data_IF_119130371989
#
_entry.id   IF_119130371989
#
_cell.length_a   1.000
_cell.length_b   1.000
_cell.length_c   1.000
_cell.angle_alpha   90.00
_cell.angle_beta   90.00
_cell.angle_gamma   90.00
#
_symmetry.space_group_name_H-M   'P 1'
#
loop_
_entity.id
_entity.type
_entity.pdbx_description
1 polymer ?
#
# COMPACT_ATOMS: atom_id res chain seq x y z
N UNK A 1 16.60 -7.87 20.29
CA UNK A 1 16.14 -8.28 18.33
C UNK A 1 15.11 -6.69 18.59
N UNK A 2 15.91 -6.19 17.17
CA UNK A 2 14.99 -5.02 16.60
C UNK A 2 13.79 -6.07 15.48
N UNK A 3 12.78 -5.64 15.39
CA UNK A 3 11.52 -5.95 14.76
C UNK A 3 11.60 -5.12 13.63
N UNK A 4 11.16 -5.64 12.23
CA UNK A 4 11.15 -4.60 11.06
C UNK A 4 11.05 -3.60 10.94
N UNK A 5 9.48 -3.52 12.40
CA UNK A 5 9.12 -2.07 12.21
C UNK A 5 9.59 -1.65 13.47
N UNK A 6 10.31 -1.20 14.24
CA UNK A 6 11.02 -0.72 15.62
C UNK A 6 9.49 -0.47 16.24
N UNK A 7 9.29 -1.23 17.77
CA UNK A 7 8.36 -0.70 18.65
C UNK A 7 6.70 -1.03 18.24
N UNK A 8 6.75 -1.58 17.19
CA UNK A 8 5.37 -1.65 16.47
C UNK A 8 4.69 -2.40 17.39
N UNK A 9 3.33 -1.99 18.11
CA UNK A 9 2.60 -2.54 19.25
C UNK A 9 1.80 -4.31 18.20
N UNK A 10 2.08 -5.18 19.76
CA UNK A 10 1.58 -6.52 19.48
C UNK A 10 0.13 -6.50 19.11
N UNK A 11 -0.86 -5.65 19.47
CA UNK A 11 -2.02 -5.54 19.16
C UNK A 11 -2.25 -4.91 17.85
N UNK A 12 -1.29 -4.02 17.27
CA UNK A 12 -0.70 -3.08 15.68
C UNK A 12 -1.39 -4.02 14.50
N UNK A 13 -2.20 -3.45 13.69
CA UNK A 13 -3.09 -3.44 12.84
C UNK A 13 -1.79 -3.19 11.29
N UNK A 14 -1.99 -4.19 10.54
CA UNK A 14 -1.20 -4.09 9.20
C UNK A 14 -2.83 -4.37 8.07
N UNK A 15 -2.68 -2.78 7.59
CA UNK A 15 -3.69 -2.88 5.92
C UNK A 15 -2.71 -3.11 5.28
N UNK A 16 -3.67 -3.47 3.83
CA UNK A 16 -3.63 -3.90 2.63
C UNK A 16 -4.11 -3.23 1.72
N UNK A 17 -4.37 -2.07 1.22
CA UNK A 17 -4.65 -2.00 0.20
C UNK A 17 -4.24 -2.03 -1.37
N UNK A 18 -4.98 -3.01 -1.86
CA UNK A 18 -4.36 -3.47 -3.16
C UNK A 18 -4.99 -2.55 -4.39
N UNK A 19 -3.89 -2.36 -5.17
CA UNK A 19 -4.46 -1.48 -6.69
C UNK A 19 -4.14 -2.14 -7.99
N UNK A 20 -4.94 -2.10 -8.59
CA UNK A 20 -4.55 -2.46 -10.36
C UNK A 20 -4.70 -1.54 -11.00
N UNK A 21 -3.73 -1.03 -11.73
CA UNK A 21 -3.43 0.17 -12.97
C UNK A 21 -4.02 0.20 -13.83
N UNK A 22 -5.07 0.90 -13.78
CA UNK A 22 -5.85 0.90 -15.51
C UNK A 22 -4.72 0.99 -16.92
N UNK A 23 -4.81 0.18 -17.83
CA UNK A 23 -4.14 0.35 -19.19
C UNK A 23 -3.74 2.07 -19.77
N UNK A 24 -4.30 2.98 -19.30
CA UNK A 24 -3.33 3.89 -19.38
C UNK A 24 -2.69 5.11 -18.78
N UNK A 25 -2.51 4.48 -17.69
CA UNK A 25 -1.24 4.63 -16.50
C UNK A 25 -0.39 3.85 -16.50
N UNK A 26 0.53 4.54 -16.04
CA UNK A 26 2.19 4.15 -15.88
C UNK A 26 2.42 3.76 -14.43
N UNK A 27 3.06 3.21 -13.93
CA UNK A 27 3.88 2.83 -12.23
C UNK A 27 3.98 4.29 -11.81
N UNK A 28 4.53 4.81 -12.86
CA UNK A 28 5.45 6.21 -12.49
C UNK A 28 4.55 7.79 -11.55
N UNK A 29 2.80 7.40 -12.76
CA UNK A 29 1.84 8.02 -12.34
C UNK A 29 0.99 7.54 -11.05
N UNK A 30 1.32 6.12 -10.12
CA UNK A 30 0.76 5.91 -9.31
C UNK A 30 1.79 6.35 -8.38
N UNK A 31 3.33 5.71 -8.60
CA UNK A 31 4.35 6.64 -7.37
C UNK A 31 4.27 7.76 -6.96
N UNK A 32 3.73 8.88 -8.20
CA UNK A 32 4.03 10.75 -7.66
C UNK A 32 2.35 10.92 -6.82
N UNK A 33 1.13 9.97 -6.85
CA UNK A 33 0.16 10.12 -6.19
C UNK A 33 0.05 9.21 -4.83
N UNK A 34 0.64 8.33 -4.56
CA UNK A 34 0.83 8.03 -3.59
C UNK A 34 2.45 8.48 -2.90
N UNK A 35 2.83 8.90 -3.35
CA UNK A 35 4.42 10.07 -2.41
C UNK A 35 3.12 10.99 -1.75
N UNK A 36 2.41 11.70 -2.66
CA UNK A 36 1.47 12.82 -1.54
C UNK A 36 0.22 12.23 -0.61
N UNK A 37 0.19 10.78 -1.03
CA UNK A 37 -0.65 10.52 0.33
C UNK A 37 0.02 9.65 1.33
N UNK A 38 1.34 9.44 1.45
CA UNK A 38 2.23 8.81 2.36
C UNK A 38 3.30 9.93 3.40
N UNK A 39 3.05 10.88 2.31
CA UNK A 39 3.54 12.34 3.38
C UNK A 39 2.26 13.27 3.83
N UNK A 40 1.72 12.77 3.24
CA UNK A 40 0.37 13.65 4.29
C UNK A 40 -0.07 12.31 5.39
N UNK A 41 0.03 11.16 5.45
CA UNK A 41 0.02 10.32 6.61
C UNK A 41 0.87 10.39 6.94
N UNK A 42 2.01 10.60 7.05
CA UNK A 42 3.17 10.98 7.85
C UNK A 42 3.05 12.29 8.40
N UNK A 43 2.62 13.42 8.20
CA UNK A 43 2.32 14.53 8.24
C UNK A 43 1.83 14.86 9.19
N UNK A 44 0.27 14.29 9.16
CA UNK A 44 -1.00 14.40 10.04
C UNK A 44 -1.33 13.11 11.28
N UNK A 45 -0.55 12.13 10.85
CA UNK A 45 -0.94 10.91 11.34
C UNK A 45 0.10 10.01 12.40
N UNK A 46 0.90 10.35 12.39
CA UNK A 46 2.47 9.94 13.20
C UNK A 46 2.21 9.90 14.33
N UNK A 47 1.27 11.49 14.74
CA UNK A 47 0.99 11.32 16.32
C UNK A 47 -0.04 10.86 16.99
N UNK A 48 -0.83 10.13 15.81
CA UNK A 48 -2.26 9.88 16.41
C UNK A 48 -1.87 8.03 15.21
N UNK A 49 -1.08 7.16 15.84
CA UNK A 49 -1.65 5.99 15.20
C UNK A 49 -0.98 5.27 14.08
N UNK A 50 -0.15 6.33 13.39
CA UNK A 50 0.49 6.03 12.12
C UNK A 50 1.55 5.42 12.53
N UNK A 51 2.33 4.11 11.99
CA UNK A 51 3.09 3.63 12.49
C UNK A 51 4.56 3.49 11.57
N UNK A 52 3.89 4.07 10.00
CA UNK A 52 4.88 3.82 8.96
C UNK A 52 3.78 3.20 8.22
N UNK A 53 4.86 2.69 6.29
CA UNK A 53 4.26 2.11 5.49
C UNK A 53 5.27 1.86 4.36
N UNK A 54 4.81 1.37 3.31
CA UNK A 54 5.83 0.97 2.23
C UNK A 54 4.33 0.54 1.06
N UNK A 55 5.41 0.43 -0.07
CA UNK A 55 4.17 0.44 -1.45
C UNK A 55 5.15 -0.70 -1.98
N UNK A 56 4.97 -1.96 -2.56
CA UNK A 56 5.35 -2.73 -3.84
C UNK A 56 4.51 -2.67 -4.72
N UNK A 57 5.34 -3.43 -5.52
CA UNK A 57 4.91 -3.53 -7.16
C UNK A 57 5.03 -5.14 -7.16
N UNK A 58 3.97 -5.75 -8.19
CA UNK A 58 3.79 -7.22 -8.46
C UNK A 58 4.98 -6.96 -9.54
N UNK A 59 6.20 -7.77 -9.32
CA UNK A 59 7.58 -7.74 -9.87
C UNK A 59 6.86 -8.96 -11.52
N UNK A 60 6.13 -9.50 -11.15
CA UNK A 60 5.29 -10.58 -11.83
C UNK A 60 6.34 -12.08 -11.60
N UNK A 61 7.42 -12.52 -10.88
CA UNK A 61 8.22 -13.12 -10.77
C UNK A 61 7.54 -14.02 -9.52
N UNK A 62 6.91 -15.24 -9.95
CA UNK A 62 6.14 -16.15 -9.01
C UNK A 62 7.52 -17.45 -8.91
N UNK A 63 7.66 -17.98 -8.13
CA UNK A 63 8.33 -19.12 -7.55
C UNK A 63 8.11 -20.12 -7.96
N UNK A 64 8.54 -20.93 -8.86
CA UNK A 64 8.10 -22.04 -9.49
C UNK A 64 8.06 -23.88 -7.95
N UNK A 65 8.87 -23.18 -7.30
CA UNK A 65 9.27 -24.53 -6.32
C UNK A 65 8.61 -24.04 -5.49
N UNK A 66 7.84 -23.05 -4.94
CA UNK A 66 7.07 -22.24 -3.86
C UNK A 66 5.64 -22.23 -4.55
N UNK A 67 5.39 -22.10 -5.91
CA UNK A 67 3.77 -22.05 -6.17
C UNK A 67 3.18 -22.89 -7.11
N UNK A 68 4.19 -23.51 -7.75
CA UNK A 68 3.49 -24.53 -8.77
C UNK A 68 4.08 -25.67 -9.25
N UNK A 69 3.92 -26.20 -8.68
CA UNK A 69 4.66 -27.87 -8.89
C UNK A 69 5.31 -28.12 -10.30
N UNK A 70 6.81 -27.47 -10.32
CA UNK A 70 7.34 -27.16 -12.17
C UNK A 70 6.72 -26.16 -13.42
N UNK A 71 5.89 -25.65 -12.68
CA UNK A 71 5.00 -25.04 -14.01
C UNK A 71 5.03 -23.87 -13.93
N UNK A 72 5.41 -22.75 -14.81
CA UNK A 72 6.32 -21.63 -15.59
C UNK A 72 5.18 -20.68 -14.99
N UNK A 73 4.71 -19.72 -14.28
CA UNK A 73 3.58 -19.19 -14.68
C UNK A 73 4.07 -17.72 -14.73
N UNK A 74 3.50 -17.07 -15.44
CA UNK A 74 3.98 -15.23 -15.34
C UNK A 74 2.43 -14.81 -14.87
N UNK A 75 2.52 -13.48 -14.16
CA UNK A 75 1.68 -13.15 -13.46
C UNK A 75 1.14 -11.65 -14.66
N UNK A 76 -0.26 -11.64 -14.85
CA UNK A 76 -0.76 -11.29 -15.78
C UNK A 76 -0.77 -9.57 -15.29
N UNK A 77 -0.41 -9.46 -13.84
CA UNK A 77 -0.74 -8.03 -13.05
C UNK A 77 0.99 -7.93 -13.10
N UNK A 78 1.80 -8.31 -13.84
CA UNK A 78 3.02 -7.98 -13.58
C UNK A 78 2.96 -6.37 -13.89
N UNK A 79 3.70 -5.71 -13.07
CA UNK A 79 4.20 -4.38 -13.31
C UNK A 79 2.61 -3.15 -13.44
N UNK A 80 1.37 -4.20 -12.90
CA UNK A 80 0.28 -3.22 -12.99
C UNK A 80 -0.23 -3.27 -11.16
N UNK A 81 -0.26 -4.23 -10.67
CA UNK A 81 -0.50 -4.38 -9.47
C UNK A 81 0.39 -3.88 -8.53
N UNK A 82 -0.43 -3.26 -7.20
CA UNK A 82 0.89 -2.23 -6.68
C UNK A 82 -0.17 -2.65 -4.76
N UNK A 83 0.75 -2.98 -3.74
CA UNK A 83 0.07 -3.09 -2.92
C UNK A 83 0.60 -1.61 -1.86
N UNK A 84 -0.08 -0.64 -1.29
CA UNK A 84 -0.19 -0.06 -0.58
C UNK A 84 -0.12 -0.64 1.05
N UNK A 85 1.03 -0.83 1.85
CA UNK A 85 0.83 -1.87 3.09
C UNK A 85 1.42 -0.90 4.15
N UNK A 86 0.48 -0.69 5.16
CA UNK A 86 0.42 0.56 6.43
C UNK A 86 0.79 -0.03 7.53
N UNK A 87 0.64 0.27 8.57
CA UNK A 87 0.99 -0.07 10.11
C UNK A 87 0.70 1.13 10.96
N UNK A 88 -0.48 0.20 11.82
CA UNK A 88 -1.38 1.56 12.83
C UNK A 88 -0.94 0.71 13.99
N UNK A 89 -1.27 1.77 14.96
CA UNK A 89 -1.51 1.48 16.70
C UNK A 89 -2.60 0.32 16.78
N UNK A 90 -3.76 1.20 15.70
CA UNK A 90 -5.42 0.40 16.10
C UNK A 90 -5.99 0.40 14.69
N UNK A 91 -7.07 -0.06 14.41
CA UNK A 91 -7.92 -0.14 13.01
C UNK A 91 -8.51 0.92 12.87
N UNK A 92 -9.07 1.83 14.63
CA UNK A 92 -9.48 2.99 14.88
C UNK A 92 -8.76 4.00 13.88
N UNK A 93 -7.92 4.17 14.61
CA UNK A 93 -6.87 5.33 14.20
C UNK A 93 -6.51 5.21 12.44
N UNK A 94 -6.48 4.40 11.85
CA UNK A 94 -7.17 4.12 10.21
C UNK A 94 -7.90 4.84 9.94
N UNK A 95 -8.87 4.07 10.21
CA UNK A 95 -10.40 4.74 9.83
C UNK A 95 -10.82 6.28 10.09
N UNK A 96 -10.45 6.33 11.04
CA UNK A 96 -10.09 7.95 11.57
C UNK A 96 -8.72 9.23 10.99
N UNK A 97 -8.08 8.58 10.34
CA UNK A 97 -6.98 8.94 9.19
C UNK A 97 -7.97 9.61 7.70
N UNK A 98 -8.89 8.11 7.32
CA UNK A 98 -9.59 8.43 6.58
C UNK A 98 -10.62 9.40 6.48
N UNK A 99 -11.42 9.38 7.66
CA UNK A 99 -11.86 11.18 7.29
C UNK A 99 -11.80 12.22 7.81
N UNK A 100 -10.40 12.03 7.31
CA UNK A 100 -9.46 13.64 7.29
C UNK A 100 -10.09 14.17 5.84
N UNK A 101 -10.63 15.43 5.98
CA UNK A 101 -10.21 16.61 4.84
C UNK A 101 -9.22 16.68 3.98
N UNK A 102 -8.03 16.05 4.51
CA UNK A 102 -6.62 16.08 3.37
C UNK A 102 -6.47 14.97 2.95
N UNK A 103 -6.80 14.19 3.55
CA UNK A 103 -6.67 12.40 3.16
C UNK A 103 -7.41 11.98 2.00
N UNK A 104 -9.11 12.14 2.33
CA UNK A 104 -9.49 11.70 1.22
C UNK A 104 -9.15 11.70 -0.09
N UNK A 105 -9.12 13.75 -0.32
CA UNK A 105 -8.81 13.79 -2.07
C UNK A 105 -7.86 13.39 -2.56
N UNK A 106 -7.11 13.05 -1.83
CA UNK A 106 -5.13 12.53 -2.22
C UNK A 106 -5.58 10.83 -2.99
N UNK A 107 -6.33 10.35 -1.69
CA UNK A 107 -6.64 8.61 -2.21
C UNK A 107 -7.74 8.89 -3.42
N UNK A 108 -8.55 9.56 -3.29
CA UNK A 108 -9.56 9.48 -4.83
C UNK A 108 -8.81 9.62 -5.99
N UNK A 109 -7.00 10.61 -6.09
CA UNK A 109 -6.16 10.65 -7.07
C UNK A 109 -5.92 9.52 -7.30
N UNK A 110 -5.61 8.44 -6.42
CA UNK A 110 -4.99 6.93 -6.64
C UNK A 110 -6.06 6.31 -6.89
N UNK A 111 -7.28 6.93 -6.66
CA UNK A 111 -8.16 5.43 -7.16
C UNK A 111 -8.36 5.90 -8.46
N UNK A 112 -8.92 7.00 -9.01
CA UNK A 112 -8.45 7.37 -10.24
C UNK A 112 -8.27 6.68 -11.35
N UNK A 113 -6.70 6.39 -11.09
CA UNK A 113 -5.72 5.29 -11.87
C UNK A 113 -6.10 3.61 -11.67
N UNK A 114 -6.81 3.99 -10.90
CA UNK A 114 -6.79 1.95 -10.61
C UNK A 114 -8.66 1.70 -11.02
N UNK A 115 -8.28 0.29 -11.41
CA UNK A 115 -9.57 -0.67 -11.86
C UNK A 115 -10.25 -1.33 -10.78
N UNK A 116 -9.99 -0.72 -9.69
CA UNK A 116 -10.61 -1.57 -8.76
C UNK A 116 -12.24 -0.82 -8.17
#
# INVERSE_FOLDING_TARGET
>A
MSGLIPNFPHDGIVTINRVILKPAYSLDDLQERVAMLCENVKTYHSDTGFVGGFVCVNSGQVSNEGSTVGQAVASPLAGKEALIITFWNSFKDHEESHKSDTFQPLFKEVLALCEN
#
